data_IF_620103748855
#
_entry.id   IF_620103748855
#
_cell.length_a   1.000
_cell.length_b   1.000
_cell.length_c   1.000
_cell.angle_alpha   90.00
_cell.angle_beta   90.00
_cell.angle_gamma   90.00
#
_symmetry.space_group_name_H-M   'P 1'
#
loop_
_entity.id
_entity.type
_entity.pdbx_description
1 polymer ?
#
# COMPACT_ATOMS: atom_id res chain seq x y z
N UNK A 1 -2.05 -1.63 -12.53
CA UNK A 1 -0.87 -1.58 -12.07
C UNK A 1 -0.90 -3.59 -11.40
N UNK A 2 0.37 -3.56 -10.70
CA UNK A 2 0.75 -4.55 -10.64
C UNK A 2 0.37 -4.99 -8.94
N UNK A 3 -0.16 -5.78 -8.83
CA UNK A 3 -0.57 -6.09 -6.82
C UNK A 3 0.95 -6.38 -6.65
N UNK A 4 1.34 -5.59 -5.18
CA UNK A 4 1.97 -5.50 -4.69
C UNK A 4 2.18 -6.35 -3.08
N UNK A 5 2.22 -7.52 -2.56
CA UNK A 5 1.85 -7.69 -1.42
C UNK A 5 2.90 -7.20 -0.47
N UNK A 6 2.03 -7.45 1.05
CA UNK A 6 2.91 -6.72 2.16
C UNK A 6 4.14 -7.46 2.52
N UNK A 7 4.80 -8.86 2.06
CA UNK A 7 5.65 -9.50 2.26
C UNK A 7 6.75 -8.51 0.99
N UNK A 8 6.19 -8.06 -0.18
CA UNK A 8 6.91 -7.56 -1.04
C UNK A 8 7.46 -6.35 -0.77
N UNK A 9 5.90 -5.42 -0.29
CA UNK A 9 6.34 -3.94 0.23
C UNK A 9 7.56 -3.88 1.44
N UNK A 10 7.54 -4.90 2.26
CA UNK A 10 8.44 -5.03 3.19
C UNK A 10 10.05 -5.15 3.19
N UNK A 11 10.31 -6.32 2.11
CA UNK A 11 11.69 -6.37 1.75
C UNK A 11 12.06 -5.21 1.13
N UNK A 12 11.66 -4.85 0.13
CA UNK A 12 11.81 -3.40 -1.14
C UNK A 12 11.91 -2.42 -0.43
N UNK A 13 11.29 -1.63 0.75
CA UNK A 13 11.00 -0.93 1.44
C UNK A 13 12.10 -0.43 2.82
N UNK A 14 12.46 -1.54 3.30
CA UNK A 14 12.74 -2.06 4.56
C UNK A 14 13.14 -2.94 4.93
N UNK A 15 13.91 -3.86 3.98
CA UNK A 15 14.85 -5.35 3.68
C UNK A 15 14.50 -5.82 4.60
N UNK A 16 13.21 -6.25 5.07
CA UNK A 16 12.72 -7.16 5.59
C UNK A 16 12.34 -8.38 4.93
N UNK A 17 12.98 -9.55 5.53
CA UNK A 17 12.89 -10.95 4.47
C UNK A 17 11.44 -11.83 5.85
N UNK A 18 10.77 -10.94 6.10
CA UNK A 18 9.81 -11.85 7.04
C UNK A 18 8.90 -10.65 7.33
N UNK A 19 7.52 -11.00 7.46
CA UNK A 19 6.15 -10.44 8.10
C UNK A 19 6.33 -10.39 9.53
N UNK A 20 6.95 -9.15 9.84
CA UNK A 20 7.11 -9.03 11.60
C UNK A 20 5.28 -8.85 12.17
N UNK A 21 3.92 -9.01 11.54
CA UNK A 21 2.66 -9.27 11.86
C UNK A 21 2.26 -8.13 12.80
N UNK A 22 3.08 -6.58 12.03
CA UNK A 22 2.52 -5.46 12.45
C UNK A 22 1.56 -4.63 11.17
N UNK A 23 1.09 -3.73 11.90
CA UNK A 23 0.17 -2.86 10.58
C UNK A 23 1.16 -1.76 10.11
N UNK A 24 2.85 -1.65 10.12
CA UNK A 24 3.03 -1.22 10.00
C UNK A 24 2.65 -0.54 8.44
N UNK A 25 2.80 -1.41 7.61
CA UNK A 25 2.26 -0.95 6.07
C UNK A 25 1.23 -0.66 6.02
N UNK A 26 0.11 -0.72 6.26
CA UNK A 26 -1.37 -0.41 6.44
C UNK A 26 -1.15 1.41 7.17
N UNK A 27 -0.74 1.30 8.16
CA UNK A 27 -0.04 2.70 8.59
C UNK A 27 0.79 3.47 7.57
N UNK A 28 1.85 3.47 7.19
CA UNK A 28 2.34 4.13 6.28
C UNK A 28 1.75 3.99 4.43
N UNK A 29 0.44 3.26 4.32
CA UNK A 29 0.07 3.63 3.38
C UNK A 29 -1.32 4.53 3.65
N UNK A 30 -1.52 4.48 4.81
CA UNK A 30 -2.64 5.24 5.25
C UNK A 30 -2.20 6.75 5.42
N UNK A 31 -0.79 7.26 5.58
CA UNK A 31 -0.26 8.77 5.51
C UNK A 31 0.20 8.79 4.01
N UNK A 32 0.45 7.63 3.09
CA UNK A 32 0.60 8.16 1.80
C UNK A 32 -0.79 8.77 1.36
N UNK A 33 -1.76 7.80 1.45
CA UNK A 33 -3.14 8.65 0.96
C UNK A 33 -2.93 9.76 1.35
N UNK A 34 -2.56 10.02 2.72
CA UNK A 34 -3.73 11.41 2.95
C UNK A 34 -2.51 12.55 2.23
N UNK A 35 -1.62 12.35 1.93
CA UNK A 35 -0.49 13.00 1.12
C UNK A 35 -0.55 13.33 -0.10
N UNK A 36 -1.27 11.88 -0.95
CA UNK A 36 -1.59 12.02 -2.25
C UNK A 36 -2.39 12.12 -3.58
N UNK A 37 -3.77 11.25 -2.16
CA UNK A 37 -4.96 11.81 -2.65
C UNK A 37 -5.49 13.16 -1.90
N UNK A 38 -5.30 14.35 -2.49
CA UNK A 38 -5.98 15.01 -1.27
C UNK A 38 -7.93 15.03 -1.31
N UNK A 39 -8.72 15.62 -1.07
CA UNK A 39 -10.32 15.87 -1.04
C UNK A 39 -10.35 16.19 -2.59
N UNK A 40 -11.29 14.93 -3.08
CA UNK A 40 -11.53 15.46 -4.14
C UNK A 40 -11.25 14.53 -5.44
N UNK A 41 -10.18 14.34 -4.95
CA UNK A 41 -9.30 12.74 -5.96
C UNK A 41 -10.26 11.85 -5.36
N UNK A 42 -9.72 10.98 -6.70
CA UNK A 42 -9.95 9.51 -6.93
C UNK A 42 -8.60 8.98 -6.15
N UNK A 43 -8.63 7.88 -5.10
CA UNK A 43 -7.63 7.36 -4.61
C UNK A 43 -7.04 6.14 -5.32
N UNK A 44 -5.43 7.31 -5.60
CA UNK A 44 -4.47 5.90 -6.67
C UNK A 44 -3.88 4.94 -5.98
N UNK A 45 -3.99 4.59 -5.13
CA UNK A 45 -3.60 3.20 -3.85
C UNK A 45 -4.69 2.31 -3.63
N UNK A 46 -5.38 1.48 -4.37
CA UNK A 46 -6.36 0.20 -3.90
C UNK A 46 -5.77 -0.80 -2.84
N UNK A 47 -6.64 -1.10 -2.16
CA UNK A 47 -6.46 -2.23 -1.19
C UNK A 47 -7.36 -3.30 -1.90
N UNK A 48 -6.17 -4.41 -2.05
CA UNK A 48 -6.93 -5.45 -2.75
C UNK A 48 -7.16 -6.77 -1.31
N UNK A 49 -7.85 -6.94 -0.48
CA UNK A 49 -7.77 -7.39 -0.01
C UNK A 49 -7.48 -9.28 0.16
N UNK A 50 -6.72 -9.38 1.31
CA UNK A 50 -6.08 -11.08 1.22
C UNK A 50 -4.65 -10.90 0.13
N UNK A 51 -4.15 -9.47 -0.76
CA UNK A 51 -3.46 -9.98 -1.49
C UNK A 51 -2.22 -8.94 -1.20
N UNK A 52 -3.00 -7.60 -0.82
CA UNK A 52 -1.53 -5.91 -0.99
C UNK A 52 -2.47 -4.89 -1.89
N UNK A 53 -1.54 -4.62 -1.98
CA UNK A 53 -1.77 -2.87 -2.77
C UNK A 53 -1.64 -2.82 -4.19
N UNK A 54 -2.22 -1.78 -4.76
CA UNK A 54 -1.78 -1.50 -6.49
C UNK A 54 -2.28 -0.28 -6.77
N UNK A 55 -1.03 0.14 -7.34
CA UNK A 55 -1.65 1.51 -7.93
C UNK A 55 -2.60 1.35 -9.14
N UNK A 56 -3.85 2.30 -9.15
CA UNK A 56 -4.67 1.89 -10.44
C UNK A 56 -5.56 3.27 -10.74
N UNK A 57 -5.87 3.49 -11.60
CA UNK A 57 -6.73 4.91 -11.99
C UNK A 57 -7.99 4.77 -11.96
N UNK A 58 -8.76 5.44 -11.39
CA UNK A 58 -10.16 5.40 -11.42
C UNK A 58 -10.27 4.41 -13.13
N UNK A 59 -11.54 3.85 -12.45
CA UNK A 59 -12.20 3.32 -13.97
C UNK A 59 -13.38 4.13 -13.82
#
# INVERSE_FOLDING_TARGET
>A
GQILSRMMIFEEVWGYHFDPGTNLIDVHIGRLRKKIDPPGNVPLIRTVRGSGYVIAEPV
#
